data_IF_230843988788
#
_entry.id   IF_230843988788
#
_cell.length_a   1.000
_cell.length_b   1.000
_cell.length_c   1.000
_cell.angle_alpha   90.00
_cell.angle_beta   90.00
_cell.angle_gamma   90.00
#
_symmetry.space_group_name_H-M   'P 1'
#
loop_
_entity.id
_entity.type
_entity.pdbx_description
1 polymer ?
2 non-polymer ?
3 water ?
#
# COMPACT_ATOMS: atom_id res chain seq x y z
N UNK A 38 -0.60 28.06 15.86
CA UNK A 38 -0.78 26.92 16.75
C UNK A 38 -2.25 26.77 17.16
N UNK A 39 -3.08 26.32 16.22
CA UNK A 39 -4.49 26.13 16.49
C UNK A 39 -4.84 24.65 16.56
N UNK A 40 -6.13 24.34 16.67
CA UNK A 40 -6.57 22.96 16.66
C UNK A 40 -6.89 22.52 15.22
N UNK A 41 -6.51 21.28 14.89
CA UNK A 41 -6.71 20.75 13.55
C UNK A 41 -7.50 19.44 13.54
N UNK A 42 -8.06 19.07 14.69
CA UNK A 42 -8.87 17.86 14.77
C UNK A 42 -10.08 17.98 13.83
N UNK A 43 -10.21 17.00 12.95
CA UNK A 43 -11.41 16.82 12.15
C UNK A 43 -12.60 16.62 13.10
N UNK A 44 -13.63 17.45 12.97
CA UNK A 44 -14.78 17.39 13.90
C UNK A 44 -15.67 16.18 13.67
N UNK A 45 -16.42 15.78 14.70
CA UNK A 45 -17.29 14.60 14.58
C UNK A 45 -18.22 14.64 13.36
N UNK A 46 -18.70 15.82 12.95
CA UNK A 46 -19.57 15.86 11.78
C UNK A 46 -18.82 15.69 10.45
N UNK A 47 -17.50 15.71 10.48
CA UNK A 47 -16.72 15.48 9.27
C UNK A 47 -16.01 14.13 9.30
N UNK A 48 -16.40 13.29 10.26
CA UNK A 48 -15.89 11.95 10.30
C UNK A 48 -17.06 10.98 10.23
N UNK A 49 -17.03 10.07 9.25
CA UNK A 49 -17.98 8.98 9.20
C UNK A 49 -17.30 7.67 9.63
N UNK A 50 -17.77 7.09 10.73
CA UNK A 50 -17.23 5.85 11.23
C UNK A 50 -18.12 4.72 10.75
N UNK A 51 -17.61 3.91 9.85
CA UNK A 51 -18.38 2.83 9.26
C UNK A 51 -18.15 1.57 10.06
N UNK A 52 -19.23 0.96 10.53
CA UNK A 52 -19.07 -0.28 11.25
C UNK A 52 -19.86 -1.40 10.54
N UNK A 53 -19.41 -2.62 10.76
CA UNK A 53 -19.86 -3.75 9.97
C UNK A 53 -18.85 -4.86 10.15
N UNK A 54 -17.57 -4.51 10.06
CA UNK A 54 -16.52 -5.50 10.24
C UNK A 54 -16.49 -6.02 11.68
N UNK A 55 -16.21 -7.31 11.81
CA UNK A 55 -16.30 -7.99 13.09
C UNK A 55 -14.94 -8.26 13.70
N UNK A 56 -13.88 -7.86 12.98
CA UNK A 56 -12.55 -7.85 13.56
C UNK A 56 -11.66 -6.88 12.80
N UNK A 57 -10.36 -6.95 13.07
CA UNK A 57 -9.40 -6.02 12.52
C UNK A 57 -9.57 -5.79 11.02
N UNK A 58 -9.49 -4.53 10.61
CA UNK A 58 -9.53 -4.19 9.20
C UNK A 58 -8.13 -3.80 8.77
N UNK A 59 -7.47 -4.74 8.10
CA UNK A 59 -6.07 -4.61 7.74
C UNK A 59 -5.86 -3.62 6.61
N UNK A 60 -6.85 -3.49 5.73
CA UNK A 60 -6.67 -2.74 4.48
C UNK A 60 -7.90 -1.98 3.99
N UNK A 61 -7.64 -0.89 3.29
CA UNK A 61 -8.68 -0.17 2.58
C UNK A 61 -8.08 0.56 1.40
N UNK A 62 -8.91 0.88 0.42
CA UNK A 62 -8.50 1.56 -0.81
C UNK A 62 -9.71 2.18 -1.49
N UNK A 63 -9.59 3.42 -1.96
CA UNK A 63 -10.70 4.08 -2.65
C UNK A 63 -10.77 3.66 -4.11
N UNK A 64 -11.99 3.53 -4.62
CA UNK A 64 -12.22 3.36 -6.05
C UNK A 64 -11.67 4.56 -6.85
N UNK A 65 -10.98 4.29 -7.97
CA UNK A 65 -10.38 5.41 -8.71
C UNK A 65 -11.37 6.31 -9.43
N UNK A 66 -12.61 5.87 -9.67
CA UNK A 66 -13.52 6.68 -10.49
C UNK A 66 -14.78 7.15 -9.74
N UNK A 67 -15.02 6.61 -8.55
CA UNK A 67 -16.06 7.15 -7.69
C UNK A 67 -15.66 7.00 -6.24
N UNK A 68 -16.40 7.62 -5.35
CA UNK A 68 -16.11 7.52 -3.93
C UNK A 68 -16.69 6.25 -3.32
N UNK A 69 -16.20 5.11 -3.80
CA UNK A 69 -16.48 3.83 -3.16
C UNK A 69 -15.24 3.46 -2.37
N UNK A 70 -15.43 3.02 -1.14
CA UNK A 70 -14.29 2.61 -0.33
C UNK A 70 -14.34 1.10 -0.10
N UNK A 71 -13.26 0.42 -0.45
CA UNK A 71 -13.13 -1.01 -0.20
C UNK A 71 -12.31 -1.25 1.06
N UNK A 72 -12.75 -2.15 1.92
CA UNK A 72 -12.03 -2.50 3.13
C UNK A 72 -11.89 -4.02 3.21
N UNK A 73 -10.82 -4.49 3.83
CA UNK A 73 -10.61 -5.93 3.95
C UNK A 73 -10.27 -6.30 5.38
N UNK A 74 -10.90 -7.37 5.88
CA UNK A 74 -10.85 -7.69 7.29
C UNK A 74 -10.47 -9.13 7.64
N UNK A 75 -9.98 -9.32 8.86
CA UNK A 75 -9.75 -10.65 9.41
C UNK A 75 -11.06 -11.41 9.60
N UNK A 76 -12.20 -10.73 9.41
CA UNK A 76 -13.48 -11.40 9.56
C UNK A 76 -13.90 -12.20 8.31
N UNK A 77 -12.97 -12.30 7.35
CA UNK A 77 -13.14 -12.99 6.06
C UNK A 77 -14.06 -12.24 5.09
N UNK A 78 -14.30 -10.97 5.34
CA UNK A 78 -15.06 -10.17 4.39
C UNK A 78 -14.27 -8.98 3.89
N UNK A 79 -14.54 -8.65 2.64
CA UNK A 79 -14.24 -7.32 2.14
C UNK A 79 -15.57 -6.59 2.06
N UNK A 80 -15.53 -5.27 2.18
CA UNK A 80 -16.73 -4.49 2.12
C UNK A 80 -16.52 -3.30 1.20
N UNK A 81 -17.54 -3.03 0.39
CA UNK A 81 -17.54 -1.84 -0.44
C UNK A 81 -18.55 -0.85 0.14
N UNK A 82 -18.05 0.28 0.60
CA UNK A 82 -18.89 1.33 1.21
C UNK A 82 -19.15 2.44 0.22
N UNK A 83 -20.39 2.87 0.11
CA UNK A 83 -20.71 3.92 -0.84
C UNK A 83 -20.75 5.28 -0.17
N UNK A 84 -19.76 6.11 -0.46
CA UNK A 84 -19.65 7.42 0.15
C UNK A 84 -20.04 8.54 -0.82
N UNK A 85 -20.66 8.17 -1.94
CA UNK A 85 -21.10 9.17 -2.92
C UNK A 85 -22.09 10.14 -2.27
N UNK A 86 -22.04 11.39 -2.71
CA UNK A 86 -22.95 12.42 -2.19
C UNK A 86 -24.09 12.65 -3.19
N UNK A 87 -24.37 11.64 -4.00
CA UNK A 87 -25.43 11.72 -5.01
C UNK A 87 -26.50 10.66 -4.81
N UNK A 93 -25.44 0.69 0.05
CA UNK A 93 -24.64 1.60 0.85
C UNK A 93 -23.47 0.87 1.49
N UNK A 94 -23.69 -0.42 1.78
CA UNK A 94 -22.63 -1.30 2.27
C UNK A 94 -22.76 -2.67 1.61
N UNK A 95 -21.83 -3.00 0.73
CA UNK A 95 -21.82 -4.33 0.11
C UNK A 95 -20.84 -5.20 0.89
N UNK A 96 -21.22 -6.44 1.14
CA UNK A 96 -20.40 -7.37 1.88
C UNK A 96 -19.94 -8.51 0.98
N UNK A 97 -18.63 -8.67 0.86
CA UNK A 97 -18.05 -9.63 -0.08
C UNK A 97 -17.48 -10.76 0.75
N UNK A 98 -18.23 -11.84 0.86
CA UNK A 98 -17.87 -12.91 1.80
C UNK A 98 -16.94 -13.93 1.18
N UNK A 99 -15.74 -14.05 1.74
CA UNK A 99 -14.75 -14.95 1.20
C UNK A 99 -14.87 -16.36 1.78
N UNK A 100 -15.66 -16.54 2.82
CA UNK A 100 -15.90 -17.89 3.28
C UNK A 100 -17.24 -18.41 2.80
N UNK A 108 -17.30 -15.78 13.50
CA UNK A 108 -16.45 -15.40 12.38
C UNK A 108 -15.54 -16.54 11.95
N UNK A 109 -15.52 -16.85 10.65
CA UNK A 109 -14.67 -17.90 10.10
C UNK A 109 -13.22 -17.76 10.52
N UNK A 110 -12.52 -18.88 10.65
CA UNK A 110 -11.15 -18.87 11.15
C UNK A 110 -10.17 -18.86 9.99
N UNK A 111 -9.17 -17.98 10.10
CA UNK A 111 -8.03 -17.99 9.19
C UNK A 111 -8.45 -17.86 7.73
N UNK A 112 -9.44 -17.01 7.50
CA UNK A 112 -9.87 -16.66 6.15
C UNK A 112 -9.79 -15.16 5.95
N UNK A 113 -8.86 -14.52 6.66
CA UNK A 113 -8.64 -13.07 6.57
C UNK A 113 -8.52 -12.62 5.13
N UNK A 114 -9.17 -11.50 4.80
CA UNK A 114 -8.81 -10.81 3.59
C UNK A 114 -7.55 -9.97 3.91
N UNK A 115 -6.43 -10.33 3.27
CA UNK A 115 -5.11 -9.78 3.56
C UNK A 115 -4.73 -8.62 2.64
N UNK A 116 -5.36 -8.54 1.48
CA UNK A 116 -4.92 -7.62 0.44
C UNK A 116 -6.02 -7.37 -0.58
N UNK A 117 -6.03 -6.17 -1.14
CA UNK A 117 -7.01 -5.85 -2.16
C UNK A 117 -6.48 -4.73 -3.04
N UNK A 118 -7.10 -4.58 -4.20
CA UNK A 118 -6.66 -3.60 -5.18
C UNK A 118 -7.74 -3.41 -6.24
N UNK A 119 -8.06 -2.15 -6.54
CA UNK A 119 -8.97 -1.82 -7.63
C UNK A 119 -8.22 -1.80 -8.94
N UNK A 120 -8.84 -2.25 -10.03
CA UNK A 120 -8.22 -2.01 -11.32
C UNK A 120 -8.36 -0.53 -11.67
N UNK A 121 -7.60 -0.07 -12.68
CA UNK A 121 -7.58 1.35 -13.05
C UNK A 121 -8.95 1.88 -13.44
N UNK A 122 -9.78 1.05 -14.07
CA UNK A 122 -11.11 1.51 -14.48
C UNK A 122 -12.10 1.51 -13.32
N UNK A 123 -11.75 0.87 -12.21
CA UNK A 123 -12.60 0.82 -11.04
C UNK A 123 -13.81 -0.10 -11.17
N UNK A 124 -13.81 -0.92 -12.20
CA UNK A 124 -14.89 -1.89 -12.41
C UNK A 124 -14.73 -3.17 -11.59
N UNK A 125 -13.50 -3.48 -11.17
CA UNK A 125 -13.23 -4.75 -10.50
C UNK A 125 -12.31 -4.60 -9.29
N UNK A 126 -12.58 -5.40 -8.27
CA UNK A 126 -11.79 -5.44 -7.05
C UNK A 126 -11.12 -6.81 -6.90
N UNK A 127 -9.81 -6.82 -6.87
CA UNK A 127 -9.07 -8.04 -6.64
C UNK A 127 -8.80 -8.17 -5.15
N UNK A 128 -9.00 -9.34 -4.57
CA UNK A 128 -8.63 -9.58 -3.17
C UNK A 128 -7.74 -10.81 -3.03
N UNK A 129 -6.90 -10.79 -2.01
CA UNK A 129 -6.16 -11.97 -1.60
C UNK A 129 -6.54 -12.36 -0.19
N UNK A 130 -6.41 -13.63 0.15
CA UNK A 130 -6.79 -14.07 1.48
C UNK A 130 -5.77 -14.96 2.16
N UNK A 131 -5.99 -15.15 3.46
CA UNK A 131 -5.17 -16.01 4.31
C UNK A 131 -5.14 -17.44 3.80
N UNK A 132 -6.21 -17.87 3.15
CA UNK A 132 -6.30 -19.24 2.64
C UNK A 132 -5.68 -19.39 1.24
N UNK A 133 -5.03 -18.34 0.77
CA UNK A 133 -4.24 -18.46 -0.45
C UNK A 133 -4.94 -18.17 -1.76
N UNK A 134 -6.22 -17.82 -1.71
CA UNK A 134 -6.96 -17.54 -2.94
C UNK A 134 -6.90 -16.09 -3.37
N UNK A 135 -6.63 -15.87 -4.66
CA UNK A 135 -6.83 -14.58 -5.28
C UNK A 135 -8.21 -14.56 -5.94
N UNK A 136 -8.96 -13.48 -5.74
CA UNK A 136 -10.32 -13.37 -6.26
C UNK A 136 -10.55 -12.07 -6.98
N UNK A 137 -11.46 -12.09 -7.93
CA UNK A 137 -11.90 -10.88 -8.61
C UNK A 137 -13.38 -10.64 -8.38
N UNK A 138 -13.70 -9.50 -7.77
CA UNK A 138 -15.07 -9.08 -7.49
C UNK A 138 -15.46 -7.91 -8.38
N UNK A 139 -16.75 -7.81 -8.74
CA UNK A 139 -17.25 -6.63 -9.44
C UNK A 139 -17.45 -5.51 -8.43
N UNK A 140 -17.49 -4.27 -8.92
CA UNK A 140 -17.76 -3.14 -8.03
C UNK A 140 -19.15 -3.26 -7.39
N UNK A 141 -20.00 -4.13 -7.93
CA UNK A 141 -21.33 -4.30 -7.35
C UNK A 141 -21.33 -5.39 -6.28
N UNK A 142 -20.16 -5.93 -5.97
CA UNK A 142 -20.05 -6.84 -4.85
C UNK A 142 -20.27 -8.32 -5.16
N UNK A 143 -20.23 -8.69 -6.43
CA UNK A 143 -20.37 -10.09 -6.81
C UNK A 143 -19.05 -10.74 -7.10
N UNK A 144 -18.92 -12.00 -6.71
CA UNK A 144 -17.70 -12.73 -6.99
C UNK A 144 -17.72 -13.18 -8.44
N UNK A 145 -16.86 -12.59 -9.25
CA UNK A 145 -16.77 -12.94 -10.66
C UNK A 145 -16.00 -14.23 -10.82
N UNK A 146 -14.86 -14.32 -10.13
CA UNK A 146 -13.89 -15.34 -10.47
C UNK A 146 -12.94 -15.60 -9.34
N UNK A 147 -12.76 -16.88 -9.02
CA UNK A 147 -11.71 -17.28 -8.08
C UNK A 147 -10.54 -17.76 -8.93
N UNK A 148 -9.43 -17.03 -8.86
CA UNK A 148 -8.36 -17.22 -9.82
C UNK A 148 -7.66 -18.53 -9.61
N UNK A 149 -7.38 -18.81 -8.35
CA UNK A 149 -6.61 -19.98 -8.01
C UNK A 149 -5.99 -19.64 -6.69
N UNK A 150 -5.04 -20.47 -6.29
CA UNK A 150 -4.55 -20.49 -4.93
C UNK A 150 -3.04 -20.53 -4.87
N UNK A 151 -2.47 -19.66 -4.04
CA UNK A 151 -1.12 -19.85 -3.53
C UNK A 151 -1.21 -20.98 -2.50
N UNK A 152 -0.07 -21.48 -2.05
CA UNK A 152 -0.06 -22.39 -0.91
C UNK A 152 0.06 -21.57 0.37
N UNK A 153 -1.03 -21.44 1.11
CA UNK A 153 -1.04 -20.58 2.28
C UNK A 153 -1.26 -19.13 1.88
N UNK A 154 -1.21 -18.19 2.85
CA UNK A 154 -1.53 -16.76 2.76
C UNK A 154 -0.94 -16.04 1.56
N UNK A 155 -1.77 -15.18 0.95
CA UNK A 155 -1.30 -14.17 0.02
C UNK A 155 -0.95 -12.94 0.85
N UNK A 156 0.20 -12.32 0.59
CA UNK A 156 0.58 -11.12 1.36
C UNK A 156 0.37 -9.82 0.60
N UNK A 157 0.33 -9.91 -0.73
CA UNK A 157 0.15 -8.70 -1.54
C UNK A 157 -0.39 -9.06 -2.91
N UNK A 158 -1.25 -8.22 -3.47
CA UNK A 158 -1.57 -8.37 -4.89
C UNK A 158 -1.86 -7.02 -5.53
N UNK A 159 -1.47 -6.87 -6.78
CA UNK A 159 -1.63 -5.61 -7.49
C UNK A 159 -2.02 -5.83 -8.95
N UNK A 160 -2.99 -5.06 -9.41
CA UNK A 160 -3.28 -4.99 -10.83
C UNK A 160 -2.08 -4.33 -11.52
N UNK A 161 -1.75 -4.74 -12.75
CA UNK A 161 -0.84 -3.91 -13.54
C UNK A 161 -1.63 -2.72 -14.04
N UNK A 162 -0.93 -1.74 -14.59
CA UNK A 162 -1.55 -0.51 -15.04
C UNK A 162 -2.61 -0.78 -16.13
N UNK A 163 -2.28 -1.66 -17.08
CA UNK A 163 -3.16 -2.00 -18.19
C UNK A 163 -4.44 -2.69 -17.70
N UNK A 164 -4.36 -3.42 -16.59
CA UNK A 164 -5.56 -4.02 -16.02
C UNK A 164 -5.81 -5.42 -16.51
N UNK A 165 -4.90 -5.94 -17.35
CA UNK A 165 -5.05 -7.32 -17.83
C UNK A 165 -4.38 -8.36 -16.93
N UNK A 166 -3.42 -7.94 -16.11
CA UNK A 166 -2.75 -8.88 -15.19
C UNK A 166 -2.94 -8.54 -13.73
N UNK A 167 -2.91 -9.56 -12.89
CA UNK A 167 -2.87 -9.38 -11.45
C UNK A 167 -1.64 -10.11 -10.90
N UNK A 168 -0.93 -9.46 -10.00
CA UNK A 168 0.32 -9.99 -9.49
C UNK A 168 0.19 -10.22 -8.00
N UNK A 169 0.47 -11.44 -7.55
CA UNK A 169 0.34 -11.75 -6.13
C UNK A 169 1.64 -12.26 -5.55
N UNK A 170 1.84 -12.03 -4.25
CA UNK A 170 2.98 -12.54 -3.49
C UNK A 170 2.49 -13.42 -2.36
N UNK A 171 3.11 -14.59 -2.19
CA UNK A 171 2.70 -15.50 -1.14
C UNK A 171 3.76 -15.86 -0.11
N UNK A 172 3.27 -16.28 1.05
CA UNK A 172 4.09 -16.93 2.07
C UNK A 172 4.77 -18.18 1.51
N UNK A 173 4.26 -18.71 0.39
CA UNK A 173 4.88 -19.87 -0.24
C UNK A 173 6.15 -19.53 -1.02
N UNK A 174 6.64 -18.30 -0.85
CA UNK A 174 7.95 -17.84 -1.38
C UNK A 174 7.87 -17.47 -2.87
N UNK A 175 6.68 -17.55 -3.45
CA UNK A 175 6.55 -17.30 -4.87
C UNK A 175 5.69 -16.09 -5.18
N UNK A 176 5.77 -15.67 -6.43
CA UNK A 176 4.87 -14.67 -6.96
C UNK A 176 4.18 -15.27 -8.14
N UNK A 177 2.98 -14.79 -8.43
CA UNK A 177 2.23 -15.32 -9.56
C UNK A 177 1.61 -14.19 -10.36
N UNK A 178 1.81 -14.22 -11.67
CA UNK A 178 1.07 -13.30 -12.53
C UNK A 178 -0.16 -14.05 -13.02
N UNK A 179 -1.32 -13.45 -12.77
CA UNK A 179 -2.60 -14.04 -13.15
C UNK A 179 -3.18 -13.36 -14.38
N UNK A 180 -3.73 -14.13 -15.30
CA UNK A 180 -4.51 -13.57 -16.39
C UNK A 180 -5.91 -13.21 -15.86
N UNK A 181 -6.25 -11.92 -15.89
CA UNK A 181 -7.51 -11.48 -15.26
C UNK A 181 -8.72 -11.69 -16.17
N UNK A 182 -8.49 -11.83 -17.46
CA UNK A 182 -9.58 -12.10 -18.40
C UNK A 182 -10.01 -13.56 -18.30
N UNK A 183 -9.04 -14.47 -18.23
CA UNK A 183 -9.36 -15.90 -18.20
C UNK A 183 -9.49 -16.42 -16.79
N UNK A 184 -8.93 -15.68 -15.85
CA UNK A 184 -8.98 -16.06 -14.45
C UNK A 184 -8.02 -17.17 -14.10
N UNK A 185 -6.95 -17.32 -14.87
CA UNK A 185 -6.00 -18.40 -14.64
C UNK A 185 -4.58 -17.88 -14.45
N UNK A 186 -3.78 -18.63 -13.70
CA UNK A 186 -2.38 -18.31 -13.51
C UNK A 186 -1.66 -18.30 -14.85
N UNK A 187 -0.83 -17.29 -15.07
CA UNK A 187 -0.07 -17.23 -16.30
C UNK A 187 1.35 -17.69 -16.05
N UNK A 188 1.95 -17.21 -14.96
CA UNK A 188 3.30 -17.64 -14.62
C UNK A 188 3.52 -17.53 -13.12
N UNK A 189 4.18 -18.54 -12.56
CA UNK A 189 4.63 -18.52 -11.19
C UNK A 189 6.14 -18.40 -11.15
N UNK A 190 6.63 -17.49 -10.30
CA UNK A 190 8.05 -17.24 -10.16
C UNK A 190 8.55 -17.73 -8.80
N UNK A 191 9.27 -18.86 -8.78
CA UNK A 191 9.75 -19.40 -7.49
C UNK A 191 11.19 -18.99 -7.19
N UNK A 192 11.44 -17.70 -6.97
CA UNK A 192 12.78 -17.18 -6.85
C UNK A 192 13.24 -16.96 -5.41
N UNK A 193 12.31 -16.65 -4.51
CA UNK A 193 12.71 -16.33 -3.16
C UNK A 193 12.95 -17.61 -2.38
N UNK A 194 13.60 -17.50 -1.24
CA UNK A 194 13.88 -18.67 -0.41
C UNK A 194 13.15 -18.54 0.92
N UNK A 195 12.35 -17.49 1.02
CA UNK A 195 11.54 -17.20 2.20
C UNK A 195 10.27 -16.46 1.74
N UNK A 196 9.28 -16.23 2.63
CA UNK A 196 8.04 -15.58 2.19
C UNK A 196 8.25 -14.32 1.38
N UNK A 197 7.45 -14.16 0.32
CA UNK A 197 7.47 -12.96 -0.48
C UNK A 197 6.45 -12.01 0.11
N UNK A 198 6.92 -10.83 0.51
CA UNK A 198 6.13 -9.92 1.35
C UNK A 198 5.49 -8.78 0.57
N UNK A 199 6.08 -8.42 -0.57
CA UNK A 199 5.55 -7.30 -1.34
C UNK A 199 5.93 -7.39 -2.80
N UNK A 200 5.11 -6.76 -3.65
CA UNK A 200 5.36 -6.66 -5.08
C UNK A 200 5.00 -5.28 -5.59
N UNK A 201 5.66 -4.85 -6.66
CA UNK A 201 5.33 -3.60 -7.30
C UNK A 201 5.66 -3.69 -8.77
N UNK A 202 4.69 -3.36 -9.62
CA UNK A 202 4.88 -3.39 -11.06
C UNK A 202 5.83 -2.27 -11.51
N UNK A 203 6.76 -2.61 -12.40
CA UNK A 203 7.61 -1.61 -13.05
C UNK A 203 7.01 -1.19 -14.39
N UNK A 204 6.29 -2.12 -15.00
CA UNK A 204 5.67 -1.89 -16.30
C UNK A 204 4.47 -2.80 -16.32
N UNK A 205 3.92 -3.05 -17.50
CA UNK A 205 2.80 -3.97 -17.58
C UNK A 205 3.27 -5.41 -17.58
N UNK A 206 4.59 -5.62 -17.74
CA UNK A 206 5.14 -6.98 -17.75
C UNK A 206 6.27 -7.27 -16.76
N UNK A 207 6.85 -6.21 -16.20
CA UNK A 207 8.02 -6.34 -15.34
C UNK A 207 7.66 -5.88 -13.93
N UNK A 208 8.16 -6.60 -12.92
CA UNK A 208 7.84 -6.22 -11.55
C UNK A 208 8.99 -6.49 -10.59
N UNK A 209 8.86 -6.03 -9.35
CA UNK A 209 9.83 -6.41 -8.36
C UNK A 209 9.13 -7.09 -7.21
N UNK A 210 9.82 -8.00 -6.53
CA UNK A 210 9.32 -8.60 -5.29
C UNK A 210 10.40 -8.58 -4.22
N UNK A 211 9.98 -8.51 -2.96
CA UNK A 211 10.94 -8.56 -1.87
C UNK A 211 10.51 -9.59 -0.85
N UNK A 212 11.44 -9.98 -0.01
CA UNK A 212 11.22 -11.15 0.80
C UNK A 212 11.85 -11.06 2.18
N UNK A 213 11.37 -11.93 3.06
CA UNK A 213 12.05 -12.28 4.30
C UNK A 213 13.48 -12.76 4.02
N UNK A 214 13.75 -13.21 2.80
CA UNK A 214 15.10 -13.69 2.49
C UNK A 214 16.09 -12.55 2.23
N UNK A 215 15.64 -11.30 2.39
CA UNK A 215 16.50 -10.10 2.34
C UNK A 215 16.84 -9.66 0.93
N UNK A 216 16.32 -10.37 -0.06
CA UNK A 216 16.65 -10.08 -1.45
C UNK A 216 15.47 -9.46 -2.17
N UNK A 217 15.77 -8.77 -3.27
CA UNK A 217 14.77 -8.20 -4.13
C UNK A 217 15.00 -8.74 -5.52
N UNK A 218 13.98 -9.35 -6.12
CA UNK A 218 14.10 -9.85 -7.49
C UNK A 218 13.28 -9.02 -8.45
N UNK A 219 13.91 -8.59 -9.53
CA UNK A 219 13.19 -7.96 -10.62
C UNK A 219 12.88 -9.05 -11.63
N UNK A 220 11.60 -9.18 -11.96
CA UNK A 220 11.09 -10.28 -12.78
C UNK A 220 10.28 -9.77 -13.96
N UNK A 221 10.17 -10.62 -14.98
CA UNK A 221 9.40 -10.30 -16.17
C UNK A 221 8.67 -11.53 -16.67
N UNK A 222 7.41 -11.35 -17.04
CA UNK A 222 6.64 -12.38 -17.72
C UNK A 222 7.44 -12.99 -18.89
N UNK A 223 7.49 -14.32 -18.96
CA UNK A 223 8.19 -14.99 -20.04
C UNK A 223 9.66 -15.29 -19.74
N UNK A 224 10.18 -14.73 -18.65
CA UNK A 224 11.54 -15.02 -18.20
C UNK A 224 11.51 -15.93 -16.97
N UNK A 225 12.25 -17.04 -17.02
CA UNK A 225 12.19 -18.03 -15.94
C UNK A 225 13.29 -17.81 -14.90
N UNK A 226 14.10 -16.78 -15.11
CA UNK A 226 15.05 -16.32 -14.11
C UNK A 226 14.78 -14.85 -13.83
N UNK A 227 15.13 -14.36 -12.63
CA UNK A 227 15.01 -12.92 -12.43
C UNK A 227 15.89 -12.16 -13.42
N UNK A 228 15.41 -11.02 -13.87
CA UNK A 228 16.18 -10.10 -14.69
C UNK A 228 17.38 -9.64 -13.88
N UNK A 229 17.11 -9.31 -12.63
CA UNK A 229 18.13 -8.80 -11.71
C UNK A 229 17.77 -9.07 -10.26
N UNK A 230 18.79 -9.22 -9.44
CA UNK A 230 18.59 -9.40 -8.01
C UNK A 230 19.34 -8.33 -7.23
N UNK A 231 18.61 -7.58 -6.41
CA UNK A 231 19.23 -6.58 -5.55
C UNK A 231 19.49 -7.17 -4.16
N UNK A 232 20.75 -7.19 -3.77
CA UNK A 232 21.15 -7.64 -2.45
C UNK A 232 21.89 -6.54 -1.69
N UNK A 233 21.75 -6.52 -0.38
CA UNK A 233 22.44 -5.55 0.44
C UNK A 233 21.74 -5.34 1.77
N UNK A 234 20.42 -5.53 1.79
CA UNK A 234 19.70 -5.52 3.06
C UNK A 234 20.18 -6.68 3.92
N UNK A 235 20.16 -6.49 5.24
CA UNK A 235 20.63 -7.51 6.17
C UNK A 235 19.53 -8.00 7.08
N UNK A 236 18.29 -7.78 6.67
CA UNK A 236 17.13 -8.26 7.41
C UNK A 236 15.95 -8.26 6.44
N UNK A 237 14.80 -8.68 6.95
CA UNK A 237 13.59 -8.81 6.17
C UNK A 237 13.24 -7.52 5.41
N UNK A 238 12.94 -7.66 4.13
CA UNK A 238 12.56 -6.49 3.34
C UNK A 238 11.04 -6.38 3.32
N UNK A 239 10.51 -5.23 3.76
CA UNK A 239 9.08 -5.13 4.05
C UNK A 239 8.26 -4.53 2.91
N UNK A 240 8.90 -3.77 2.04
CA UNK A 240 8.20 -3.08 0.95
C UNK A 240 9.17 -2.60 -0.11
N UNK A 241 8.76 -2.68 -1.37
CA UNK A 241 9.48 -2.00 -2.42
C UNK A 241 8.52 -1.21 -3.30
N UNK A 242 9.00 -0.11 -3.85
CA UNK A 242 8.18 0.76 -4.69
C UNK A 242 9.04 1.34 -5.81
N UNK A 243 8.62 1.13 -7.06
CA UNK A 243 9.18 1.85 -8.20
C UNK A 243 8.77 3.30 -8.15
N UNK A 244 9.69 4.20 -8.49
CA UNK A 244 9.39 5.62 -8.61
C UNK A 244 8.43 5.86 -9.78
N UNK A 245 7.89 7.08 -9.93
CA UNK A 245 6.90 7.25 -11.00
C UNK A 245 7.45 6.98 -12.42
N UNK A 246 8.73 7.20 -12.66
CA UNK A 246 9.29 6.96 -13.99
C UNK A 246 9.69 5.52 -14.23
N UNK A 247 9.62 4.70 -13.18
CA UNK A 247 10.02 3.31 -13.28
C UNK A 247 11.52 3.11 -13.42
N UNK A 248 12.31 4.09 -13.00
CA UNK A 248 13.75 3.99 -13.12
C UNK A 248 14.43 3.65 -11.80
N UNK A 249 13.80 4.00 -10.69
CA UNK A 249 14.36 3.73 -9.38
C UNK A 249 13.45 2.85 -8.55
N UNK A 250 14.05 1.93 -7.80
CA UNK A 250 13.31 1.10 -6.87
C UNK A 250 13.71 1.45 -5.44
N UNK A 251 12.75 1.83 -4.62
CA UNK A 251 13.00 2.07 -3.21
C UNK A 251 12.63 0.82 -2.42
N UNK A 252 13.39 0.53 -1.36
CA UNK A 252 13.08 -0.60 -0.49
C UNK A 252 13.29 -0.22 0.97
N UNK A 253 12.49 -0.80 1.85
CA UNK A 253 12.70 -0.53 3.27
C UNK A 253 12.75 -1.86 3.99
N UNK A 254 13.39 -1.85 5.17
CA UNK A 254 13.75 -3.11 5.82
C UNK A 254 13.71 -3.06 7.33
N UNK A 255 13.54 -4.23 7.94
CA UNK A 255 13.76 -4.38 9.37
C UNK A 255 15.19 -4.00 9.78
N UNK A 256 16.13 -3.95 8.82
CA UNK A 256 17.49 -3.53 9.16
C UNK A 256 17.61 -2.00 9.32
N UNK A 257 16.46 -1.33 9.38
CA UNK A 257 16.38 0.09 9.67
C UNK A 257 16.94 0.96 8.56
N UNK A 258 17.13 0.38 7.37
CA UNK A 258 17.55 1.20 6.25
C UNK A 258 16.54 1.29 5.12
N UNK A 259 16.67 2.39 4.40
CA UNK A 259 15.98 2.65 3.15
C UNK A 259 16.99 2.57 2.04
N UNK A 260 16.77 1.73 1.04
CA UNK A 260 17.73 1.68 -0.05
C UNK A 260 17.05 2.01 -1.36
N UNK A 261 17.82 2.66 -2.22
CA UNK A 261 17.38 3.06 -3.54
C UNK A 261 18.24 2.32 -4.54
N UNK A 262 17.58 1.67 -5.50
CA UNK A 262 18.27 0.81 -6.44
C UNK A 262 18.04 1.26 -7.87
N UNK A 263 18.95 0.85 -8.74
CA UNK A 263 18.85 1.09 -10.17
C UNK A 263 19.24 -0.18 -10.91
N UNK A 264 18.57 -0.45 -12.01
CA UNK A 264 18.89 -1.60 -12.86
C UNK A 264 20.30 -1.51 -13.43
N UNK A 265 20.89 -0.32 -13.43
CA UNK A 265 22.21 -0.15 -14.05
C UNK A 265 23.38 -0.69 -13.24
N UNK A 266 23.19 -0.86 -11.92
CA UNK A 266 24.28 -1.31 -11.06
C UNK A 266 23.81 -2.25 -9.96
N UNK A 267 24.74 -2.99 -9.37
CA UNK A 267 24.42 -3.99 -8.36
C UNK A 267 24.21 -3.42 -6.96
N UNK A 268 25.04 -2.46 -6.57
CA UNK A 268 24.95 -1.89 -5.25
C UNK A 268 23.84 -0.86 -5.24
N UNK A 269 23.22 -0.64 -4.08
CA UNK A 269 22.22 0.41 -4.01
C UNK A 269 22.85 1.75 -4.34
N UNK A 270 22.11 2.61 -5.03
CA UNK A 270 22.54 3.96 -5.32
C UNK A 270 22.54 4.82 -4.06
N UNK A 271 21.53 4.63 -3.21
CA UNK A 271 21.48 5.32 -1.91
C UNK A 271 21.21 4.33 -0.81
N UNK A 272 21.76 4.65 0.35
CA UNK A 272 21.62 3.80 1.50
C UNK A 272 21.37 4.70 2.71
N UNK A 273 20.10 4.91 3.01
CA UNK A 273 19.71 5.88 4.02
C UNK A 273 19.42 5.19 5.34
N UNK A 274 20.14 5.57 6.39
CA UNK A 274 19.80 5.16 7.74
C UNK A 274 18.63 6.02 8.20
N UNK A 275 17.42 5.58 7.88
CA UNK A 275 16.27 6.47 7.90
C UNK A 275 15.59 6.58 9.25
N UNK A 276 15.74 5.55 10.07
CA UNK A 276 15.02 5.50 11.35
C UNK A 276 15.82 4.69 12.34
N UNK A 277 15.50 4.80 13.63
CA UNK A 277 16.20 4.01 14.63
C UNK A 277 15.67 2.58 14.78
N UNK A 278 14.55 2.28 14.13
CA UNK A 278 13.94 0.96 14.24
C UNK A 278 13.45 0.48 12.88
N UNK A 279 12.77 -0.66 12.89
CA UNK A 279 12.26 -1.26 11.66
C UNK A 279 11.42 -0.28 10.86
N UNK A 280 11.64 -0.28 9.56
CA UNK A 280 10.90 0.60 8.65
C UNK A 280 9.83 -0.23 7.93
N UNK A 281 8.59 0.20 8.08
CA UNK A 281 7.47 -0.63 7.68
C UNK A 281 6.92 -0.34 6.30
N UNK A 282 6.91 0.93 5.93
CA UNK A 282 6.24 1.35 4.71
C UNK A 282 6.98 2.50 4.04
N UNK A 283 6.91 2.52 2.71
CA UNK A 283 7.44 3.61 1.90
C UNK A 283 6.49 3.90 0.74
N UNK A 284 6.44 5.17 0.36
CA UNK A 284 5.68 5.61 -0.81
C UNK A 284 6.46 6.73 -1.51
N UNK A 285 6.41 6.73 -2.83
CA UNK A 285 6.85 7.87 -3.63
C UNK A 285 5.70 8.87 -3.79
N UNK A 286 6.00 10.17 -3.74
CA UNK A 286 4.98 11.16 -4.07
C UNK A 286 4.65 11.04 -5.55
N UNK A 287 3.38 11.32 -5.92
CA UNK A 287 3.03 11.24 -7.33
C UNK A 287 3.45 12.50 -8.08
N UNK A 288 4.76 12.80 -8.06
CA UNK A 288 5.23 14.06 -8.62
C UNK A 288 6.47 13.87 -9.49
N UNK A 289 6.85 14.93 -10.21
CA UNK A 289 8.00 14.87 -11.09
C UNK A 289 7.62 14.36 -12.47
N UNK A 290 8.62 14.21 -13.35
CA UNK A 290 8.38 13.76 -14.73
C UNK A 290 7.45 12.57 -14.82
N UNK A 291 6.51 12.63 -15.76
CA UNK A 291 5.58 11.55 -15.97
C UNK A 291 4.47 11.45 -14.96
N UNK A 292 4.18 12.55 -14.26
CA UNK A 292 3.04 12.61 -13.35
C UNK A 292 2.15 13.78 -13.74
N UNK A 293 1.00 13.90 -13.08
CA UNK A 293 0.16 15.09 -13.24
C UNK A 293 0.75 16.31 -12.52
N UNK A 294 1.91 16.14 -11.89
CA UNK A 294 2.58 17.25 -11.22
C UNK A 294 4.07 17.31 -11.62
N UNK A 295 4.35 17.50 -12.92
CA UNK A 295 5.68 17.29 -13.52
C UNK A 295 6.81 18.17 -12.99
N UNK A 296 6.49 19.34 -12.45
CA UNK A 296 7.54 20.20 -11.92
C UNK A 296 7.73 20.09 -10.40
N UNK A 297 6.77 19.50 -9.70
CA UNK A 297 6.90 19.32 -8.25
C UNK A 297 8.06 18.39 -7.94
N UNK A 298 8.77 18.66 -6.85
CA UNK A 298 9.85 17.77 -6.42
C UNK A 298 9.35 16.37 -6.14
N UNK A 299 10.13 15.37 -6.58
CA UNK A 299 9.85 13.98 -6.29
C UNK A 299 10.27 13.68 -4.85
N UNK A 300 9.35 13.11 -4.07
CA UNK A 300 9.62 12.80 -2.68
C UNK A 300 9.45 11.33 -2.38
N UNK A 301 10.14 10.86 -1.34
CA UNK A 301 9.94 9.53 -0.79
C UNK A 301 9.53 9.67 0.68
N UNK A 302 8.42 9.05 1.06
CA UNK A 302 8.02 9.03 2.46
C UNK A 302 8.35 7.67 3.06
N UNK A 303 8.71 7.66 4.34
CA UNK A 303 9.02 6.44 5.05
C UNK A 303 8.42 6.56 6.45
N UNK A 304 8.08 5.43 7.05
CA UNK A 304 7.60 5.44 8.43
C UNK A 304 8.00 4.16 9.15
N UNK A 305 8.14 4.28 10.46
CA UNK A 305 8.86 3.28 11.22
C UNK A 305 8.13 2.82 12.47
N UNK A 306 8.55 1.65 12.94
CA UNK A 306 8.23 1.15 14.27
C UNK A 306 8.46 2.21 15.34
N UNK A 307 9.50 3.04 15.18
CA UNK A 307 9.81 4.05 16.21
C UNK A 307 8.81 5.20 16.29
N UNK A 308 7.79 5.17 15.42
CA UNK A 308 6.68 6.12 15.35
C UNK A 308 6.98 7.36 14.51
N UNK A 309 8.22 7.51 14.03
CA UNK A 309 8.54 8.66 13.18
C UNK A 309 8.09 8.48 11.72
N UNK A 310 7.76 9.59 11.08
CA UNK A 310 7.51 9.64 9.65
C UNK A 310 8.50 10.61 9.03
N UNK A 311 9.08 10.26 7.88
CA UNK A 311 10.03 11.16 7.25
C UNK A 311 9.78 11.29 5.77
N UNK A 312 10.14 12.45 5.23
CA UNK A 312 10.10 12.74 3.79
C UNK A 312 11.51 12.98 3.28
N UNK A 313 11.83 12.35 2.16
CA UNK A 313 13.17 12.32 1.63
C UNK A 313 13.25 12.94 0.23
N UNK A 314 14.31 13.68 -0.04
CA UNK A 314 14.67 14.01 -1.39
C UNK A 314 15.71 12.98 -1.78
N UNK A 315 15.34 12.06 -2.65
CA UNK A 315 16.19 10.92 -2.94
C UNK A 315 17.40 11.34 -3.77
N UNK A 316 17.16 12.17 -4.78
CA UNK A 316 18.23 12.67 -5.64
C UNK A 316 19.41 13.23 -4.83
N UNK A 317 19.12 14.10 -3.87
CA UNK A 317 20.14 14.69 -3.02
C UNK A 317 20.49 13.81 -1.82
N UNK A 318 19.71 12.75 -1.61
CA UNK A 318 19.96 11.79 -0.54
C UNK A 318 19.71 12.28 0.88
N UNK A 319 18.92 13.34 1.06
CA UNK A 319 18.71 13.90 2.39
C UNK A 319 17.25 13.93 2.83
N UNK A 320 17.04 14.09 4.14
CA UNK A 320 15.73 14.14 4.76
C UNK A 320 15.18 15.55 4.75
N UNK A 321 14.01 15.73 4.14
CA UNK A 321 13.38 17.04 4.03
C UNK A 321 12.63 17.41 5.29
N UNK A 322 11.92 16.44 5.85
CA UNK A 322 11.08 16.69 7.02
C UNK A 322 10.99 15.45 7.89
N UNK A 323 10.94 15.67 9.19
CA UNK A 323 10.62 14.62 10.13
C UNK A 323 9.33 14.97 10.88
N UNK A 324 8.37 14.05 10.86
CA UNK A 324 7.09 14.27 11.52
C UNK A 324 7.02 13.34 12.71
N UNK A 325 6.75 13.87 13.90
CA UNK A 325 7.02 13.14 15.13
C UNK A 325 5.84 12.99 16.08
N UNK A 326 4.68 13.47 15.67
CA UNK A 326 3.56 13.50 16.60
C UNK A 326 3.08 12.11 17.02
N UNK A 327 3.17 11.11 16.13
CA UNK A 327 2.69 9.77 16.48
C UNK A 327 3.45 9.22 17.68
N UNK A 328 2.83 8.27 18.39
CA UNK A 328 3.38 7.77 19.63
C UNK A 328 3.53 6.26 19.62
N UNK A 329 3.10 5.64 18.53
CA UNK A 329 3.18 4.19 18.38
C UNK A 329 3.63 3.92 16.96
N UNK A 330 4.03 2.67 16.67
CA UNK A 330 4.40 2.34 15.30
C UNK A 330 3.40 2.86 14.25
N UNK A 331 3.97 3.33 13.15
CA UNK A 331 3.21 3.80 11.99
C UNK A 331 3.22 2.70 10.94
N UNK A 332 2.04 2.19 10.59
CA UNK A 332 1.97 1.07 9.64
C UNK A 332 1.61 1.49 8.21
N UNK A 333 1.35 2.78 8.00
CA UNK A 333 0.83 3.22 6.70
C UNK A 333 0.97 4.71 6.49
N UNK A 334 1.53 5.08 5.34
CA UNK A 334 1.50 6.46 4.88
C UNK A 334 0.95 6.49 3.45
N UNK A 335 0.41 7.64 3.04
CA UNK A 335 -0.06 7.77 1.67
C UNK A 335 -0.10 9.24 1.29
N UNK A 336 0.45 9.55 0.11
CA UNK A 336 0.35 10.87 -0.50
C UNK A 336 -1.02 11.14 -1.12
N UNK A 337 -1.48 12.39 -0.98
CA UNK A 337 -2.64 12.86 -1.73
C UNK A 337 -2.29 12.88 -3.22
N UNK A 338 -3.32 12.79 -4.10
CA UNK A 338 -3.10 12.74 -5.55
C UNK A 338 -2.16 13.81 -6.11
N UNK A 339 -2.14 15.01 -5.52
CA UNK A 339 -1.29 16.08 -6.02
C UNK A 339 0.01 16.17 -5.26
N UNK A 340 0.25 15.24 -4.34
CA UNK A 340 1.51 15.22 -3.59
C UNK A 340 1.72 16.29 -2.51
N UNK A 341 0.72 17.15 -2.29
CA UNK A 341 0.91 18.26 -1.37
C UNK A 341 0.65 17.88 0.08
N UNK A 342 0.04 16.73 0.28
CA UNK A 342 -0.23 16.23 1.63
C UNK A 342 0.15 14.77 1.78
N UNK A 343 0.48 14.43 3.02
CA UNK A 343 0.81 13.05 3.38
C UNK A 343 -0.05 12.61 4.58
N UNK A 344 -0.74 11.50 4.41
CA UNK A 344 -1.48 10.91 5.52
C UNK A 344 -0.62 9.83 6.17
N UNK A 345 -0.72 9.69 7.49
CA UNK A 345 -0.02 8.63 8.20
C UNK A 345 -0.95 8.01 9.23
N UNK A 346 -0.87 6.70 9.39
CA UNK A 346 -1.72 6.02 10.35
C UNK A 346 -0.89 5.21 11.32
N UNK A 347 -1.28 5.23 12.59
CA UNK A 347 -0.49 4.63 13.66
C UNK A 347 -1.33 3.78 14.59
N UNK A 348 -0.68 2.93 15.37
CA UNK A 348 -1.39 2.23 16.42
C UNK A 348 -1.60 3.12 17.65
N UNK A 349 -1.19 4.39 17.58
CA UNK A 349 -1.66 5.34 18.57
C UNK A 349 -3.10 5.76 18.30
N UNK A 350 -3.71 5.12 17.30
CA UNK A 350 -5.11 5.31 16.93
C UNK A 350 -5.39 6.63 16.22
N UNK A 351 -4.33 7.34 15.79
CA UNK A 351 -4.49 8.61 15.11
C UNK A 351 -4.20 8.54 13.62
N UNK A 352 -4.93 9.34 12.86
CA UNK A 352 -4.57 9.71 11.51
C UNK A 352 -4.05 11.13 11.52
N UNK A 353 -2.85 11.35 10.98
CA UNK A 353 -2.31 12.69 10.85
C UNK A 353 -2.15 13.03 9.37
N UNK A 354 -2.49 14.26 9.01
CA UNK A 354 -2.34 14.75 7.63
C UNK A 354 -1.28 15.84 7.67
N UNK A 355 -0.23 15.68 6.87
CA UNK A 355 0.93 16.55 6.90
C UNK A 355 1.07 17.32 5.59
N UNK A 356 1.47 18.59 5.67
CA UNK A 356 1.84 19.40 4.51
C UNK A 356 3.22 19.00 4.04
N UNK A 357 3.35 18.49 2.82
CA UNK A 357 4.61 17.90 2.42
C UNK A 357 5.67 18.95 2.09
N UNK A 358 5.25 20.20 1.94
CA UNK A 358 6.18 21.28 1.68
C UNK A 358 6.79 21.82 2.98
N UNK A 359 5.97 21.91 4.03
CA UNK A 359 6.45 22.49 5.30
C UNK A 359 6.60 21.48 6.43
N UNK A 360 6.07 20.27 6.25
CA UNK A 360 6.09 19.30 7.33
C UNK A 360 5.07 19.57 8.42
N UNK A 361 4.27 20.62 8.26
CA UNK A 361 3.29 20.99 9.30
C UNK A 361 2.10 20.05 9.36
N UNK A 362 1.60 19.84 10.58
CA UNK A 362 0.36 19.09 10.79
C UNK A 362 -0.82 19.93 10.36
N UNK A 363 -1.67 19.41 9.47
CA UNK A 363 -2.77 20.21 8.97
C UNK A 363 -4.12 19.60 9.36
N UNK A 364 -4.17 18.28 9.54
CA UNK A 364 -5.40 17.65 10.01
C UNK A 364 -5.06 16.48 10.89
N UNK A 365 -6.00 16.13 11.76
CA UNK A 365 -5.80 15.03 12.65
C UNK A 365 -7.13 14.40 13.02
N UNK A 366 -7.11 13.11 13.33
CA UNK A 366 -8.32 12.44 13.81
C UNK A 366 -7.97 11.30 14.75
N UNK A 367 -8.53 11.35 15.94
CA UNK A 367 -8.34 10.29 16.92
C UNK A 367 -9.52 9.35 16.84
N UNK A 368 -9.26 8.10 16.45
CA UNK A 368 -10.29 7.09 16.37
C UNK A 368 -10.24 6.14 17.57
N UNK A 369 -10.91 5.00 17.44
CA UNK A 369 -11.03 4.03 18.52
C UNK A 369 -10.17 2.78 18.33
N UNK A 370 -9.50 2.66 17.18
CA UNK A 370 -8.65 1.49 16.96
C UNK A 370 -7.29 1.80 16.38
N UNK A 371 -6.34 0.89 16.57
CA UNK A 371 -5.04 1.00 15.93
C UNK A 371 -5.21 1.03 14.43
N UNK A 372 -4.54 1.96 13.76
CA UNK A 372 -4.69 2.13 12.33
C UNK A 372 -3.71 1.26 11.54
N UNK A 373 -4.25 0.45 10.64
CA UNK A 373 -3.46 -0.40 9.75
C UNK A 373 -3.18 0.26 8.42
N UNK A 374 -4.15 0.98 7.87
CA UNK A 374 -3.93 1.60 6.58
C UNK A 374 -4.72 2.90 6.43
N UNK A 375 -4.09 3.87 5.79
CA UNK A 375 -4.73 5.10 5.37
C UNK A 375 -4.66 5.20 3.85
N UNK A 376 -5.62 5.92 3.25
CA UNK A 376 -5.68 6.04 1.79
C UNK A 376 -6.56 7.23 1.40
N UNK A 377 -6.35 7.77 0.21
CA UNK A 377 -7.02 8.97 -0.29
C UNK A 377 -8.03 8.67 -1.39
N UNK A 378 -9.15 9.40 -1.43
CA UNK A 378 -10.05 9.26 -2.57
C UNK A 378 -9.45 9.97 -3.79
N UNK A 379 -10.10 9.85 -4.96
CA UNK A 379 -9.52 10.36 -6.21
C UNK A 379 -9.34 11.89 -6.20
N UNK A 380 -10.23 12.58 -5.50
CA UNK A 380 -10.22 14.03 -5.46
C UNK A 380 -9.19 14.58 -4.48
N UNK A 381 -8.69 13.73 -3.60
CA UNK A 381 -7.78 14.17 -2.58
C UNK A 381 -8.44 14.97 -1.48
N UNK A 382 -9.74 14.81 -1.29
CA UNK A 382 -10.39 15.54 -0.20
C UNK A 382 -11.08 14.61 0.81
N UNK A 383 -10.84 13.31 0.69
CA UNK A 383 -11.24 12.36 1.74
C UNK A 383 -10.16 11.33 2.00
N UNK A 384 -10.00 10.99 3.27
CA UNK A 384 -9.09 9.95 3.69
C UNK A 384 -9.90 8.84 4.35
N UNK A 385 -9.59 7.60 4.00
CA UNK A 385 -10.16 6.46 4.66
C UNK A 385 -9.08 5.80 5.51
N UNK A 386 -9.49 5.18 6.60
CA UNK A 386 -8.54 4.54 7.50
C UNK A 386 -9.19 3.30 8.07
N UNK A 387 -8.50 2.18 7.97
CA UNK A 387 -9.01 0.93 8.49
C UNK A 387 -8.32 0.63 9.80
N UNK A 388 -9.09 0.19 10.80
CA UNK A 388 -8.58 0.09 12.17
C UNK A 388 -8.76 -1.30 12.79
N UNK A 389 -8.04 -1.53 13.88
CA UNK A 389 -7.93 -2.84 14.50
C UNK A 389 -9.20 -3.29 15.21
N UNK A 390 -10.08 -2.34 15.51
CA UNK A 390 -11.31 -2.66 16.23
C UNK A 390 -12.51 -2.89 15.32
N UNK A 391 -12.28 -3.03 14.01
CA UNK A 391 -13.36 -3.29 13.09
C UNK A 391 -13.95 -2.04 12.45
N UNK A 392 -13.50 -0.88 12.89
CA UNK A 392 -13.97 0.37 12.32
C UNK A 392 -13.20 0.77 11.06
N UNK A 393 -13.92 1.40 10.15
CA UNK A 393 -13.35 2.07 8.97
C UNK A 393 -13.84 3.50 9.07
N UNK A 394 -12.95 4.48 8.96
CA UNK A 394 -13.36 5.87 9.10
C UNK A 394 -13.11 6.65 7.82
N UNK A 395 -14.06 7.52 7.47
CA UNK A 395 -13.93 8.39 6.32
C UNK A 395 -13.83 9.81 6.85
N UNK A 396 -12.75 10.47 6.50
CA UNK A 396 -12.47 11.81 6.97
C UNK A 396 -12.69 12.82 5.83
N UNK A 397 -13.64 13.72 6.01
CA UNK A 397 -13.90 14.80 5.07
C UNK A 397 -12.96 15.96 5.39
N UNK A 398 -12.04 16.24 4.49
CA UNK A 398 -10.99 17.25 4.72
C UNK A 398 -11.33 18.63 4.15
N UNK A 399 -12.54 18.79 3.61
CA UNK A 399 -12.95 20.09 3.07
C UNK A 399 -13.27 21.10 4.16
N UNK A 400 -12.94 22.37 3.92
#
# INVERSE_FOLDING_TARGET
>A
MGSSHHHHHHSSGLVPRGSEENGAHTIANNHTDMMEVDGDVEIPPNKAVVLRGHESEVFICAWNPVSDLLASGSGDSTARIWNLSENSTSGSTQLVLRHCIREGGQDVPSNKDVTSLDWNSEGTLLATGSYDGFARIWTKDGNLASTLGQHKGPIFALKWNKKGNFILSAGVDKTTIIWDAHTGEAKQQFPFHSAPALDVDWQSNNTFASCSTDMCIHVCKLGQDRPIKTFQGHTNEVNAIKWDPTGNLLASCSDDMTLKIWSMKQDNCVHDLQAHNKEIYTIKWSPTGPGTNNPNANLMLASASFDSTVRLWDVDRGICIHTMTKHQEPVYSVAFSPDGRYLASGSFDKCVHIWNTQTGALVHSYRGTGGIFEVCWNAAGDKVGASASDGSVCVLDLRK
#
